data_IF_271667424657
#
_entry.id   IF_271667424657
#
_cell.length_a   1.000
_cell.length_b   1.000
_cell.length_c   1.000
_cell.angle_alpha   90.00
_cell.angle_beta   90.00
_cell.angle_gamma   90.00
#
_symmetry.space_group_name_H-M   'P 1'
#
loop_
_entity.id
_entity.type
_entity.pdbx_description
1 polymer ?
#
# COMPACT_ATOMS: atom_id res chain seq x y z
N UNK A 1 -1.48 41.17 13.14
CA UNK A 1 -0.62 40.46 12.22
C UNK A 1 -0.06 39.20 12.49
N UNK A 2 0.95 39.76 13.79
CA UNK A 2 1.99 38.37 14.21
C UNK A 2 0.92 37.12 14.67
N UNK A 3 -0.54 36.93 14.91
CA UNK A 3 -1.21 36.01 15.14
C UNK A 3 -1.33 34.85 13.73
N UNK A 4 -1.50 35.64 12.81
CA UNK A 4 -1.69 34.86 11.81
C UNK A 4 0.38 34.29 10.93
N UNK A 5 1.10 34.66 11.94
CA UNK A 5 2.47 33.94 11.46
C UNK A 5 2.41 32.48 12.03
N UNK A 6 1.77 32.74 13.78
CA UNK A 6 2.35 31.49 14.29
C UNK A 6 1.48 30.27 13.71
N UNK A 7 -0.16 30.80 13.52
CA UNK A 7 -0.84 30.21 12.97
C UNK A 7 -0.51 29.45 11.88
N UNK A 8 0.03 30.16 10.63
CA UNK A 8 0.73 29.37 9.73
C UNK A 8 1.74 28.81 9.61
N UNK A 9 2.75 29.21 11.02
CA UNK A 9 4.46 28.14 11.22
C UNK A 9 3.24 27.17 11.90
N UNK A 10 2.63 26.78 12.86
CA UNK A 10 1.46 25.51 13.07
C UNK A 10 1.22 24.75 12.42
N UNK A 11 0.79 25.30 10.97
CA UNK A 11 -0.06 24.45 10.06
C UNK A 11 1.33 24.05 8.75
N UNK A 12 2.15 24.46 8.76
CA UNK A 12 3.97 23.85 8.78
C UNK A 12 4.24 22.87 9.61
N UNK A 13 4.35 22.95 10.72
CA UNK A 13 4.88 21.98 11.16
C UNK A 13 3.99 21.32 11.65
N UNK A 14 2.87 20.39 11.37
CA UNK A 14 1.88 19.80 10.97
C UNK A 14 1.78 19.12 9.76
N UNK A 15 2.77 19.91 9.08
CA UNK A 15 2.39 19.21 7.11
C UNK A 15 3.80 18.47 6.84
N UNK A 16 4.69 18.83 8.15
CA UNK A 16 6.19 18.60 7.88
C UNK A 16 6.14 17.18 9.41
N UNK A 17 5.32 17.56 9.98
CA UNK A 17 5.19 16.42 11.05
C UNK A 17 4.10 14.91 9.98
N UNK A 18 3.00 14.83 9.13
CA UNK A 18 2.73 14.25 8.28
C UNK A 18 3.49 13.90 7.26
N UNK A 19 4.40 14.73 6.74
CA UNK A 19 5.31 13.99 5.88
C UNK A 19 6.66 13.09 5.66
N UNK A 20 6.31 13.14 7.84
CA UNK A 20 8.04 12.04 7.96
C UNK A 20 7.84 11.37 7.99
N UNK A 21 6.44 11.01 8.89
CA UNK A 21 6.00 9.52 9.44
C UNK A 21 5.42 8.79 8.11
N UNK A 22 6.21 8.73 6.93
CA UNK A 22 5.63 7.97 5.73
C UNK A 22 5.28 6.73 5.84
N UNK A 23 5.46 6.16 7.30
CA UNK A 23 4.34 4.90 7.62
C UNK A 23 3.58 4.87 8.30
N UNK A 24 2.79 6.12 8.80
CA UNK A 24 1.66 6.16 9.08
C UNK A 24 0.37 7.24 7.85
N UNK A 25 1.41 7.28 6.89
CA UNK A 25 0.89 7.98 5.71
C UNK A 25 0.11 7.01 4.96
N UNK A 26 -1.49 6.47 4.55
CA UNK A 26 -1.67 5.15 4.21
C UNK A 26 -1.49 5.52 2.81
N UNK A 27 -0.59 5.78 2.09
CA UNK A 27 0.02 6.66 1.08
C UNK A 27 0.11 5.77 -0.14
N UNK A 28 -0.34 4.32 -0.41
CA UNK A 28 -0.38 3.44 -1.60
C UNK A 28 -0.32 4.29 -2.94
N UNK A 29 0.84 4.15 -3.95
CA UNK A 29 0.90 4.52 -5.43
C UNK A 29 0.89 2.89 -6.03
N UNK A 30 1.38 1.73 -5.19
CA UNK A 30 0.98 0.77 -6.12
C UNK A 30 -0.15 0.22 -5.94
N UNK A 31 -1.07 -0.46 -7.15
CA UNK A 31 -2.03 -0.88 -6.76
C UNK A 31 -2.34 -2.18 -7.60
N UNK A 32 -3.06 -3.37 -7.24
CA UNK A 32 -3.63 -4.60 -7.52
C UNK A 32 -5.26 -4.47 -7.88
N UNK A 33 -5.64 -3.93 -9.63
CA UNK A 33 -6.69 -3.78 -9.91
C UNK A 33 -7.56 -5.28 -10.11
N UNK A 34 -8.90 -5.59 -9.96
CA UNK A 34 -9.36 -6.55 -10.24
C UNK A 34 -10.93 -6.06 -10.81
N UNK A 35 -11.39 -7.07 -11.30
CA UNK A 35 -12.97 -7.00 -11.81
C UNK A 35 -13.77 -7.75 -10.78
N UNK A 36 -14.46 -6.66 -9.89
CA UNK A 36 -15.17 -7.81 -8.65
C UNK A 36 -16.08 -8.70 -9.50
N UNK A 37 -16.74 -9.17 -8.77
CA UNK A 37 -17.06 -10.87 -8.46
C UNK A 37 -16.75 -11.29 -10.03
N UNK A 38 -15.91 -12.28 -10.05
CA UNK A 38 -16.55 -13.43 -8.79
C UNK A 38 -15.21 -13.78 -7.68
N UNK A 39 -13.91 -12.88 -8.25
CA UNK A 39 -12.50 -12.61 -7.26
C UNK A 39 -13.36 -11.87 -6.00
N UNK A 40 -12.57 -12.77 -4.73
CA UNK A 40 -13.28 -11.80 -3.34
C UNK A 40 -11.84 -11.57 -2.83
N UNK A 41 -11.06 -10.46 -2.29
CA UNK A 41 -9.85 -10.17 -1.93
C UNK A 41 -9.87 -10.78 -0.53
N UNK A 42 -8.77 -11.81 -0.28
CA UNK A 42 -8.73 -12.42 1.35
C UNK A 42 -7.45 -11.59 2.00
N UNK A 43 -6.56 -11.70 1.68
CA UNK A 43 -5.43 -10.89 2.41
C UNK A 43 -5.09 -9.69 0.83
N UNK A 44 -4.34 -8.50 1.99
CA UNK A 44 -3.42 -7.44 1.08
C UNK A 44 -2.84 -7.08 1.94
N UNK A 45 -1.35 -7.36 1.50
CA UNK A 45 -0.33 -7.07 2.57
C UNK A 45 0.92 -6.00 2.02
N UNK A 46 1.69 -5.42 2.27
CA UNK A 46 2.93 -4.93 1.60
C UNK A 46 4.24 -5.43 2.27
N UNK A 47 4.66 -6.20 1.45
CA UNK A 47 5.92 -6.90 1.74
C UNK A 47 7.15 -5.52 1.81
N UNK A 48 8.02 -5.70 2.88
CA UNK A 48 8.56 -4.97 3.36
C UNK A 48 10.05 -5.89 4.17
N UNK A 49 10.14 -6.67 3.32
CA UNK A 49 11.04 -8.01 3.63
C UNK A 49 12.48 -7.14 2.85
N UNK A 50 13.54 -6.88 3.56
CA UNK A 50 14.99 -6.99 3.27
C UNK A 50 16.27 -8.01 3.56
N UNK A 51 17.23 -8.17 2.90
CA UNK A 51 18.00 -8.89 3.29
C UNK A 51 19.17 -8.30 3.10
N UNK A 52 19.45 -8.52 4.88
CA UNK A 52 20.70 -7.77 4.67
C UNK A 52 20.49 -5.90 5.11
N UNK A 53 19.90 -5.77 5.52
CA UNK A 53 19.38 -4.20 4.90
C UNK A 53 18.98 -3.43 3.65
N UNK A 54 19.13 -4.28 2.42
CA UNK A 54 18.93 -3.73 1.25
C UNK A 54 17.93 -4.41 1.26
N UNK A 55 16.87 -3.52 0.64
CA UNK A 55 15.43 -4.14 -0.31
C UNK A 55 16.24 -4.32 -1.91
N UNK A 56 14.91 -5.30 -2.24
CA UNK A 56 15.44 -5.53 -3.92
C UNK A 56 14.89 -4.54 -4.93
N UNK A 57 14.18 -3.60 -4.09
CA UNK A 57 14.03 -2.36 -5.10
C UNK A 57 13.19 -1.18 -4.28
N UNK A 58 13.22 -0.18 -5.27
CA UNK A 58 12.68 1.35 -4.44
C UNK A 58 11.71 1.40 -4.14
N UNK A 59 10.71 -0.30 -4.87
CA UNK A 59 9.12 0.07 -4.54
C UNK A 59 9.17 -1.38 -4.14
N UNK A 60 7.47 -0.94 -3.00
CA UNK A 60 7.83 -2.87 -1.73
C UNK A 60 6.61 -3.58 -2.81
N UNK A 61 6.93 -4.39 -3.07
CA UNK A 61 5.73 -5.54 -3.57
C UNK A 61 4.80 -5.56 -2.88
N UNK A 62 3.25 -5.67 -3.56
CA UNK A 62 2.36 -5.57 -2.74
C UNK A 62 1.55 -7.23 -3.23
N UNK A 63 1.24 -7.87 -2.20
CA UNK A 63 0.59 -9.26 -1.98
C UNK A 63 -0.70 -9.50 -1.74
N UNK A 64 -1.55 -10.16 -2.95
CA UNK A 64 -2.57 -9.81 -2.63
C UNK A 64 -3.13 -11.27 -2.74
N UNK A 65 -4.34 -12.08 -2.21
CA UNK A 65 -4.83 -13.41 -2.45
C UNK A 65 -6.22 -13.26 -2.29
N UNK A 66 -6.61 -13.77 -3.62
CA UNK A 66 -7.73 -14.22 -3.66
C UNK A 66 -8.70 -15.18 -3.46
N UNK A 67 -10.18 -15.20 -3.22
CA UNK A 67 -10.81 -16.61 -2.74
C UNK A 67 -11.44 -16.85 -4.48
N UNK A 68 -11.56 -17.66 -5.09
CA UNK A 68 -12.04 -18.28 -6.08
C UNK A 68 -12.91 -18.53 -5.50
N UNK A 69 -14.47 -18.65 -6.85
CA UNK A 69 -15.78 -19.22 -6.94
C UNK A 69 -15.02 -20.69 -7.40
N UNK A 70 -16.29 -21.16 -6.22
CA UNK A 70 -16.23 -23.10 -6.32
C UNK A 70 -16.57 -23.47 -7.99
N UNK A 71 -17.54 -22.60 -8.23
CA UNK A 71 -17.39 -23.02 -9.85
C UNK A 71 -16.07 -22.76 -10.87
N UNK A 72 -14.71 -22.35 -10.38
CA UNK A 72 -13.84 -22.18 -11.21
C UNK A 72 -13.16 -23.54 -11.16
N UNK A 73 -12.78 -24.05 -12.07
CA UNK A 73 -12.22 -25.66 -12.17
C UNK A 73 -10.75 -25.08 -12.80
N UNK A 74 -9.23 -25.81 -12.19
CA UNK A 74 -8.20 -25.40 -12.52
C UNK A 74 -8.37 -25.81 -13.97
N UNK A 75 -7.59 -25.17 -14.92
CA UNK A 75 -7.23 -25.87 -16.07
C UNK A 75 -5.88 -27.12 -16.02
N UNK A 76 -6.12 -28.13 -16.52
CA UNK A 76 -5.06 -29.21 -16.42
C UNK A 76 -3.77 -28.36 -16.95
N UNK A 77 -3.00 -28.65 -16.47
CA UNK A 77 -1.40 -28.07 -16.61
C UNK A 77 -1.22 -28.68 -18.34
N UNK A 78 -0.93 -28.10 -19.36
CA UNK A 78 -0.43 -28.94 -20.17
C UNK A 78 0.53 -30.12 -19.84
N UNK A 79 0.87 -31.40 -20.17
CA UNK A 79 1.68 -32.18 -19.98
C UNK A 79 2.94 -31.97 -20.87
#
# INVERSE_FOLDING_TARGET
>A
EKQGAVEFLKLVFRALCLCWDRQTQDLHIDWILFRGRPLVPALCEVINDNIDGVYPSSHFPIFAEFLLPRSVRLAEMPS
#
